data_IF_797237978146
#
_entry.id   IF_797237978146
#
_cell.length_a   1.000
_cell.length_b   1.000
_cell.length_c   1.000
_cell.angle_alpha   90.00
_cell.angle_beta   90.00
_cell.angle_gamma   90.00
#
_symmetry.space_group_name_H-M   'P 1'
#
loop_
_entity.id
_entity.type
_entity.pdbx_description
1 polymer ?
#
# COMPACT_ATOMS: atom_id res chain seq x y z
N UNK A 1 37.30 48.24 12.09
CA UNK A 1 38.01 47.43 11.40
C UNK A 1 36.96 46.48 11.20
N UNK A 2 35.24 46.85 11.22
CA UNK A 2 34.99 46.03 9.67
C UNK A 2 35.11 44.67 9.49
N UNK A 3 34.54 43.38 9.64
CA UNK A 3 32.91 43.48 9.26
C UNK A 3 32.07 41.99 9.45
N UNK A 4 31.34 41.99 9.67
CA UNK A 4 30.39 40.50 9.28
C UNK A 4 30.42 40.47 7.60
N UNK A 5 30.56 38.97 6.76
CA UNK A 5 29.18 38.65 6.16
C UNK A 5 28.94 37.04 6.84
N UNK A 6 28.07 36.37 6.13
CA UNK A 6 26.60 35.95 5.37
C UNK A 6 26.41 35.14 5.46
N UNK A 7 24.63 35.06 5.37
CA UNK A 7 24.44 33.54 5.21
C UNK A 7 24.50 32.37 4.18
N UNK A 8 24.12 31.19 3.97
CA UNK A 8 24.06 30.21 3.19
C UNK A 8 23.42 28.79 4.17
N UNK A 9 21.91 28.98 3.82
CA UNK A 9 21.07 28.24 3.36
C UNK A 9 21.87 26.29 3.00
N UNK A 10 20.77 25.71 4.22
CA UNK A 10 19.58 24.99 3.74
C UNK A 10 19.81 24.09 2.84
N UNK A 11 19.98 22.53 3.66
CA UNK A 11 19.66 21.40 3.32
C UNK A 11 18.47 20.52 4.32
N UNK A 12 17.14 20.83 4.14
CA UNK A 12 16.32 20.09 4.66
C UNK A 12 16.28 18.73 4.14
N UNK A 13 17.55 17.81 4.83
CA UNK A 13 17.27 16.41 4.61
C UNK A 13 15.85 15.77 4.94
N UNK A 14 14.75 15.54 3.84
CA UNK A 14 13.61 15.02 3.91
C UNK A 14 13.90 13.85 4.68
N UNK A 15 13.98 13.27 6.38
CA UNK A 15 14.13 12.19 7.17
C UNK A 15 12.58 11.51 6.37
N UNK A 16 12.58 10.54 5.48
CA UNK A 16 11.44 9.81 5.23
C UNK A 16 11.89 8.57 6.44
N UNK A 17 10.86 8.36 7.65
CA UNK A 17 10.81 7.75 8.97
C UNK A 17 10.20 6.78 7.68
N UNK A 18 10.66 5.96 7.73
CA UNK A 18 9.79 4.71 7.62
C UNK A 18 9.06 4.19 8.71
N UNK A 19 8.39 4.60 9.73
CA UNK A 19 8.32 3.95 10.67
C UNK A 19 7.81 2.41 10.48
N UNK A 20 9.12 1.57 10.61
CA UNK A 20 8.45 -0.01 10.73
C UNK A 20 7.67 -0.71 11.91
N UNK A 21 6.12 -1.10 11.27
CA UNK A 21 5.58 -1.90 12.27
C UNK A 21 6.29 -2.40 13.78
N UNK A 22 5.55 -1.77 15.07
CA UNK A 22 5.80 -1.20 16.12
C UNK A 22 4.93 -2.56 16.41
N UNK A 23 5.19 -3.84 17.34
CA UNK A 23 4.44 -4.83 17.18
C UNK A 23 3.37 -5.01 18.65
N UNK A 24 2.30 -4.86 18.34
CA UNK A 24 1.38 -5.94 19.20
C UNK A 24 1.49 -7.06 19.34
N UNK A 25 1.67 -7.68 21.08
CA UNK A 25 1.54 -8.89 21.46
C UNK A 25 -0.12 -9.59 21.09
N UNK A 26 0.03 -10.81 20.31
CA UNK A 26 -0.93 -11.34 20.45
C UNK A 26 -0.91 -12.70 20.95
N UNK A 27 -2.08 -13.34 22.04
CA UNK A 27 -2.26 -15.16 21.99
C UNK A 27 -1.76 -16.11 21.08
N UNK A 28 -1.39 -17.21 21.80
CA UNK A 28 -1.05 -18.29 20.84
C UNK A 28 -2.30 -19.25 21.57
N UNK A 29 -3.40 -19.64 20.53
CA UNK A 29 -4.08 -20.00 20.13
C UNK A 29 -4.98 -20.45 18.66
N UNK A 30 -4.47 -21.36 17.82
CA UNK A 30 -4.42 -21.94 17.05
C UNK A 30 -3.89 -22.56 15.74
N UNK A 31 -3.20 -24.13 15.77
CA UNK A 31 -2.35 -24.75 14.54
C UNK A 31 -3.01 -24.17 13.22
N UNK A 32 -1.98 -24.08 12.23
CA UNK A 32 -2.21 -23.78 11.12
C UNK A 32 -1.78 -24.43 10.16
N UNK A 33 -2.29 -25.15 9.14
CA UNK A 33 -1.93 -26.58 8.48
C UNK A 33 -0.68 -25.06 7.16
N UNK A 34 -0.02 -26.36 7.15
CA UNK A 34 1.22 -25.86 6.11
C UNK A 34 0.82 -26.13 4.68
N UNK A 35 0.04 -26.03 4.16
CA UNK A 35 -0.15 -25.98 3.24
C UNK A 35 -0.50 -24.91 1.77
N UNK A 36 -0.34 -23.65 2.56
CA UNK A 36 -1.03 -22.56 1.89
C UNK A 36 0.53 -21.64 1.80
N UNK A 37 1.22 -21.41 0.73
CA UNK A 37 2.18 -20.43 0.69
C UNK A 37 0.97 -19.63 -0.80
N UNK A 38 0.62 -18.19 0.08
CA UNK A 38 -0.16 -17.78 -1.33
C UNK A 38 0.43 -16.04 -1.12
N UNK A 39 0.55 -15.67 -2.44
CA UNK A 39 0.73 -14.57 -3.13
C UNK A 39 -0.14 -13.62 -2.60
N UNK A 40 0.32 -11.90 -2.46
CA UNK A 40 -0.23 -11.35 -1.77
C UNK A 40 -1.50 -10.61 -2.44
N UNK A 41 -1.88 -10.56 -2.81
CA UNK A 41 -3.20 -11.19 -3.97
C UNK A 41 -4.18 -12.46 -3.27
N UNK A 42 -3.44 -13.41 -2.87
CA UNK A 42 -4.12 -14.59 -3.22
C UNK A 42 -4.53 -15.49 -1.91
N UNK A 43 -5.71 -15.03 -1.07
CA UNK A 43 -5.93 -15.85 0.28
C UNK A 43 -7.77 -15.86 -0.53
N UNK A 44 -7.59 -17.32 -1.14
CA UNK A 44 -8.65 -18.27 -1.69
C UNK A 44 -8.44 -19.79 -0.95
N UNK A 45 -8.90 -19.76 0.37
CA UNK A 45 -9.31 -21.27 0.68
C UNK A 45 -10.91 -20.94 0.97
N UNK A 46 -11.87 -20.66 0.31
CA UNK A 46 -13.36 -20.47 -0.42
C UNK A 46 -13.81 -19.25 -0.14
N UNK A 47 -13.95 -18.01 -1.22
CA UNK A 47 -14.49 -17.06 -1.43
C UNK A 47 -13.13 -16.34 -1.11
N UNK A 48 -12.75 -15.67 -2.51
CA UNK A 48 -12.08 -14.10 -2.61
C UNK A 48 -12.87 -13.16 -1.24
N UNK A 49 -11.57 -13.08 -0.39
CA UNK A 49 -12.13 -11.87 0.87
C UNK A 49 -11.52 -10.71 -0.33
N UNK A 50 -12.22 -10.29 -0.29
CA UNK A 50 -12.10 -8.86 -1.36
C UNK A 50 -11.86 -7.66 -0.14
N UNK A 51 -10.90 -6.89 -0.51
CA UNK A 51 -10.61 -6.47 0.60
C UNK A 51 -11.40 -4.86 0.54
N UNK A 52 -12.36 -4.89 1.23
CA UNK A 52 -13.34 -3.70 1.24
C UNK A 52 -12.65 -2.28 1.06
N UNK A 53 -11.86 -2.21 2.17
CA UNK A 53 -11.05 -0.74 2.40
C UNK A 53 -10.32 -0.53 1.15
N UNK A 54 -9.96 -1.61 0.40
CA UNK A 54 -9.11 -1.25 -1.13
C UNK A 54 -9.92 -1.22 -2.27
N UNK A 55 -10.99 -1.54 -1.97
CA UNK A 55 -11.85 -1.44 -2.88
C UNK A 55 -12.38 -0.04 -2.74
N UNK A 56 -13.15 -0.09 -1.95
CA UNK A 56 -13.53 1.33 -1.51
C UNK A 56 -12.92 2.81 -1.73
N UNK A 57 -11.61 2.73 -1.74
CA UNK A 57 -10.36 3.19 -1.93
C UNK A 57 -10.01 3.66 -3.46
N UNK A 58 -10.31 2.51 -4.26
CA UNK A 58 -10.11 2.05 -5.72
C UNK A 58 -11.21 2.88 -6.61
N UNK A 59 -12.71 2.44 -5.86
CA UNK A 59 -13.88 3.05 -6.97
C UNK A 59 -13.75 4.57 -6.38
N UNK A 60 -13.33 5.10 -5.40
CA UNK A 60 -13.03 6.51 -5.30
C UNK A 60 -11.96 7.42 -5.99
N UNK A 61 -11.16 6.61 -6.01
CA UNK A 61 -10.36 6.96 -7.26
C UNK A 61 -10.94 7.37 -8.37
N UNK A 62 -11.38 5.95 -8.95
CA UNK A 62 -11.94 6.17 -10.35
C UNK A 62 -12.98 6.53 -10.60
N UNK A 63 -13.48 7.16 -9.44
CA UNK A 63 -14.86 8.08 -9.69
C UNK A 63 -14.30 9.30 -10.19
N UNK A 64 -13.52 10.14 -9.17
CA UNK A 64 -12.55 11.09 -9.23
C UNK A 64 -12.14 11.28 -10.55
N UNK A 65 -11.33 10.31 -11.23
CA UNK A 65 -10.54 10.03 -12.42
C UNK A 65 -11.67 10.16 -13.59
N UNK A 66 -13.04 9.55 -13.50
CA UNK A 66 -13.98 9.81 -14.87
C UNK A 66 -14.25 11.05 -14.31
N UNK A 67 -14.74 11.99 -13.63
CA UNK A 67 -15.07 13.04 -12.82
C UNK A 67 -13.93 14.26 -14.21
N UNK A 68 -12.48 13.47 -13.93
CA UNK A 68 -11.30 14.69 -14.73
C UNK A 68 -11.58 14.02 -16.20
N UNK A 69 -11.84 13.27 -16.63
CA UNK A 69 -11.72 12.79 -17.97
C UNK A 69 -12.99 13.24 -18.32
N UNK A 70 -13.81 13.50 -17.95
CA UNK A 70 -15.22 14.09 -18.36
C UNK A 70 -14.80 15.60 -18.75
N UNK A 71 -14.42 16.00 -18.21
CA UNK A 71 -14.12 17.58 -17.95
C UNK A 71 -13.03 18.04 -18.83
N UNK A 72 -12.13 16.58 -19.30
CA UNK A 72 -10.93 16.89 -20.55
C UNK A 72 -11.37 16.73 -21.48
N UNK A 73 -12.36 15.59 -21.54
CA UNK A 73 -12.83 15.38 -23.15
C UNK A 73 -13.49 16.16 -23.40
N UNK A 74 -14.78 17.12 -22.32
CA UNK A 74 -15.34 17.88 -22.74
C UNK A 74 -14.74 19.30 -23.67
N UNK A 75 -13.38 19.49 -22.71
CA UNK A 75 -12.30 20.72 -23.51
C UNK A 75 -12.18 20.10 -24.55
N UNK A 76 -11.67 19.26 -25.11
CA UNK A 76 -11.40 18.78 -26.29
C UNK A 76 -12.22 18.46 -27.44
N UNK A 77 -13.21 18.13 -27.00
CA UNK A 77 -14.60 18.42 -27.67
C UNK A 77 -14.73 19.36 -28.59
N UNK A 78 -14.21 20.32 -28.35
CA UNK A 78 -14.69 21.53 -28.45
C UNK A 78 -16.17 22.14 -28.38
N UNK A 79 -16.80 21.58 -27.63
CA UNK A 79 -18.29 21.40 -27.19
C UNK A 79 -18.67 22.67 -26.12
N UNK A 80 -17.59 23.44 -25.61
CA UNK A 80 -17.47 24.55 -24.64
C UNK A 80 -17.17 25.82 -25.00
N UNK A 81 -17.82 26.93 -24.68
CA UNK A 81 -18.16 28.14 -25.41
C UNK A 81 -16.75 28.77 -24.37
N UNK A 82 -16.14 29.59 -25.34
CA UNK A 82 -14.59 30.23 -25.10
C UNK A 82 -14.63 31.05 -23.70
N UNK A 83 -15.46 31.69 -23.27
CA UNK A 83 -16.22 32.23 -21.70
C UNK A 83 -16.32 31.28 -20.80
N UNK A 84 -16.59 29.83 -21.27
CA UNK A 84 -16.78 29.04 -19.71
C UNK A 84 -15.20 27.99 -20.06
N UNK A 85 -14.18 28.20 -20.78
CA UNK A 85 -12.70 27.37 -20.75
C UNK A 85 -12.45 27.85 -19.67
N UNK A 86 -12.33 28.66 -19.70
CA UNK A 86 -11.48 29.25 -18.14
C UNK A 86 -11.99 28.73 -17.16
N UNK A 87 -13.45 28.27 -16.64
CA UNK A 87 -13.80 27.74 -15.70
C UNK A 87 -13.76 26.65 -15.28
N UNK A 88 -14.01 25.95 -16.44
CA UNK A 88 -13.65 24.28 -16.23
C UNK A 88 -11.91 24.07 -16.68
N UNK A 89 -11.13 24.59 -17.13
CA UNK A 89 -9.73 24.61 -16.75
C UNK A 89 -9.74 24.26 -15.39
N UNK A 90 -9.96 25.65 -14.59
CA UNK A 90 -9.87 25.13 -12.82
C UNK A 90 -10.53 23.98 -12.30
N UNK A 91 -11.44 23.69 -12.96
CA UNK A 91 -12.08 22.28 -12.64
C UNK A 91 -11.65 21.03 -12.65
N UNK A 92 -10.89 21.12 -13.56
CA UNK A 92 -9.84 20.07 -14.56
C UNK A 92 -8.98 19.74 -13.21
N UNK A 93 -8.19 20.56 -12.98
CA UNK A 93 -7.14 21.34 -11.94
C UNK A 93 -7.66 20.46 -10.43
N UNK A 94 -8.40 20.95 -10.63
CA UNK A 94 -9.06 20.52 -9.01
C UNK A 94 -9.18 18.91 -8.87
N UNK A 95 -9.72 18.35 -10.04
CA UNK A 95 -9.66 17.50 -10.09
C UNK A 95 -8.66 16.37 -10.00
N UNK A 96 -7.61 17.41 -10.79
CA UNK A 96 -6.49 16.38 -10.94
C UNK A 96 -5.58 16.33 -9.45
N UNK A 97 -5.76 17.87 -8.57
CA UNK A 97 -5.47 17.80 -6.98
C UNK A 97 -5.85 16.46 -6.60
N UNK A 98 -7.25 16.25 -6.63
CA UNK A 98 -8.29 15.59 -5.94
C UNK A 98 -7.43 14.19 -6.59
N UNK A 99 -7.62 13.79 -7.49
CA UNK A 99 -6.63 12.12 -8.25
C UNK A 99 -5.96 12.14 -7.20
N UNK A 100 -4.96 12.91 -7.44
CA UNK A 100 -3.31 12.65 -6.53
C UNK A 100 -3.45 12.19 -5.29
N UNK A 101 -4.49 13.30 -4.59
CA UNK A 101 -4.65 12.65 -3.43
C UNK A 101 -4.73 11.33 -3.12
N UNK A 102 -6.15 11.70 -3.84
CA UNK A 102 -6.70 9.98 -3.89
C UNK A 102 -5.47 8.52 -4.39
N UNK A 103 -5.10 8.26 -5.10
CA UNK A 103 -4.18 8.12 -5.60
C UNK A 103 -2.91 7.41 -5.09
N UNK A 104 -2.47 8.69 -4.20
CA UNK A 104 -1.70 8.57 -3.07
C UNK A 104 -1.53 7.84 -2.42
N UNK A 105 -3.31 8.12 -1.40
CA UNK A 105 -4.51 7.37 -0.49
C UNK A 105 -4.14 5.54 -0.63
N UNK A 106 -4.46 5.51 -1.63
CA UNK A 106 -4.72 4.24 -2.01
C UNK A 106 -3.34 3.54 -2.14
N UNK A 107 -2.43 4.09 -2.67
CA UNK A 107 -1.25 3.39 -3.01
C UNK A 107 -1.03 3.19 -1.18
N UNK A 108 -0.79 4.46 -0.68
CA UNK A 108 0.07 4.16 0.75
C UNK A 108 -1.07 3.26 1.49
N UNK A 109 -2.03 2.77 1.17
CA UNK A 109 -3.15 1.52 2.32
C UNK A 109 -2.36 0.39 2.04
N UNK A 110 -1.80 -0.03 0.06
CA UNK A 110 -1.94 -1.13 -0.60
C UNK A 110 -0.16 -1.43 -0.15
N UNK A 111 0.36 -0.25 0.16
CA UNK A 111 1.93 -0.90 0.30
C UNK A 111 2.03 -0.94 1.77
N UNK A 112 1.52 -0.07 3.00
CA UNK A 112 1.60 -0.19 3.86
C UNK A 112 0.88 -0.91 4.79
N UNK A 113 -0.44 -1.27 4.47
CA UNK A 113 -1.32 -2.33 4.96
C UNK A 113 -1.23 -3.85 4.40
N UNK A 114 -1.74 -3.76 2.87
CA UNK A 114 -1.91 -4.99 2.19
C UNK A 114 -0.58 -5.90 2.15
N UNK A 115 0.33 -4.80 1.48
CA UNK A 115 1.66 -6.13 1.19
C UNK A 115 3.09 -6.19 2.31
N UNK A 116 2.73 -5.07 3.45
CA UNK A 116 3.39 -5.09 4.75
C UNK A 116 3.37 -6.27 5.39
N UNK A 117 1.71 -5.92 5.73
CA UNK A 117 0.86 -7.49 6.68
C UNK A 117 1.35 -8.53 5.97
N UNK A 118 1.07 -8.98 4.81
CA UNK A 118 1.44 -9.75 3.78
C UNK A 118 2.65 -10.01 4.36
N UNK A 119 3.59 -9.39 3.73
CA UNK A 119 4.69 -10.05 4.04
C UNK A 119 5.46 -10.47 5.68
N UNK A 120 4.93 -9.83 6.51
CA UNK A 120 5.13 -9.98 7.53
C UNK A 120 4.67 -11.58 8.02
N UNK A 121 2.97 -11.38 7.69
CA UNK A 121 2.58 -13.15 7.92
C UNK A 121 3.55 -14.15 7.06
N UNK A 122 3.38 -13.50 5.65
CA UNK A 122 4.44 -14.84 4.77
C UNK A 122 6.00 -15.52 5.32
N UNK A 123 6.39 -14.62 6.15
CA UNK A 123 7.96 -14.59 7.12
C UNK A 123 8.00 -14.95 8.13
N UNK A 124 6.56 -14.83 9.24
CA UNK A 124 6.44 -15.68 10.48
C UNK A 124 5.94 -17.40 9.95
N UNK A 125 4.74 -17.41 9.14
CA UNK A 125 4.56 -18.79 8.05
C UNK A 125 6.29 -19.90 8.24
N UNK A 126 7.16 -18.97 7.28
CA UNK A 126 8.30 -19.67 6.70
C UNK A 126 9.00 -19.48 7.72
N UNK A 127 9.22 -18.97 9.24
CA UNK A 127 9.94 -19.22 10.27
C UNK A 127 9.45 -20.35 10.74
N UNK A 128 7.92 -20.82 11.11
CA UNK A 128 7.24 -21.24 11.92
C UNK A 128 7.64 -23.08 11.09
N UNK A 129 7.39 -22.74 9.51
CA UNK A 129 7.38 -24.13 8.97
C UNK A 129 8.99 -24.77 9.30
N UNK A 130 10.13 -23.76 8.98
CA UNK A 130 11.50 -24.33 9.35
C UNK A 130 11.60 -25.00 10.54
N UNK A 131 11.33 -24.19 11.69
CA UNK A 131 11.03 -25.18 13.11
C UNK A 131 10.67 -26.28 13.20
N UNK A 132 9.30 -26.38 12.30
CA UNK A 132 8.75 -27.94 12.24
C UNK A 132 9.34 -28.75 11.86
N UNK A 133 9.94 -28.50 10.63
CA UNK A 133 10.94 -29.17 10.11
C UNK A 133 11.76 -29.57 10.76
N UNK A 134 12.51 -28.73 11.53
CA UNK A 134 13.99 -29.13 12.61
C UNK A 134 13.83 -30.03 13.37
N UNK A 135 12.42 -30.19 14.55
CA UNK A 135 11.92 -31.21 15.06
C UNK A 135 11.39 -32.21 14.72
N UNK A 136 10.73 -32.30 13.30
CA UNK A 136 10.78 -33.23 12.90
C UNK A 136 12.11 -34.51 12.76
N UNK A 137 13.17 -33.67 11.72
CA UNK A 137 14.25 -34.15 11.40
C UNK A 137 15.31 -34.66 12.87
N UNK A 138 15.17 -34.05 13.97
CA UNK A 138 15.71 -34.66 15.11
C UNK A 138 14.79 -35.80 15.65
N UNK A 139 13.41 -35.79 15.81
CA UNK A 139 12.40 -37.18 15.66
C UNK A 139 13.57 -38.45 15.23
N UNK A 140 13.52 -38.12 13.70
CA UNK A 140 13.94 -38.75 13.06
C UNK A 140 14.96 -39.66 13.00
N UNK A 141 16.12 -38.28 13.50
CA UNK A 141 17.93 -38.88 14.23
C UNK A 141 18.01 -39.74 15.15
N UNK A 142 16.56 -39.43 16.02
CA UNK A 142 16.46 -40.02 17.19
C UNK A 142 16.09 -41.64 17.27
N UNK A 143 15.10 -41.56 16.09
CA UNK A 143 14.72 -43.11 16.23
C UNK A 143 15.67 -44.32 15.58
N UNK A 144 16.73 -43.27 14.49
CA UNK A 144 17.57 -43.73 13.25
C UNK A 144 18.95 -44.22 14.29
N UNK A 145 18.97 -43.66 15.39
CA UNK A 145 19.83 -44.04 16.02
C UNK A 145 19.52 -45.11 17.37
N UNK A 146 18.11 -45.91 17.52
CA UNK A 146 17.88 -46.58 18.43
C UNK A 146 18.50 -47.73 17.79
#
# INVERSE_FOLDING_TARGET
MYGSPAAEQGTSTNHYKMDYCEGSPISLSSTPNPATVQSPGGTVVMGQVVDSNFVQRHNFSVEIYQAFKEDVDLLFSGGVQLQDQSHMISRILQNTESLIGALDVEKQYLMSDVLCSWAVQQQKLSIATLWTQHMNYNLLTTIDTQ
#
